data_IF_730569608026
#
_entry.id   IF_730569608026
#
_cell.length_a   1.000
_cell.length_b   1.000
_cell.length_c   1.000
_cell.angle_alpha   90.00
_cell.angle_beta   90.00
_cell.angle_gamma   90.00
#
_symmetry.space_group_name_H-M   'P 1'
#
loop_
_entity.id
_entity.type
_entity.pdbx_description
1 polymer ?
#
# COMPACT_ATOMS: atom_id res chain seq x y z
N UNK A 1 29.57 -18.45 14.24
CA UNK A 1 29.16 -17.57 13.32
C UNK A 1 27.88 -17.94 12.18
N UNK A 2 27.15 -17.54 13.20
CA UNK A 2 25.64 -17.92 12.31
C UNK A 2 25.64 -17.13 10.99
N UNK A 3 25.44 -17.88 9.93
CA UNK A 3 25.45 -17.00 8.52
C UNK A 3 23.77 -16.87 8.53
N UNK A 4 23.43 -15.48 8.61
CA UNK A 4 22.43 -14.60 8.40
C UNK A 4 21.39 -15.36 7.16
N UNK A 5 20.89 -16.23 7.65
CA UNK A 5 20.19 -17.17 6.25
C UNK A 5 19.07 -15.88 5.77
N UNK A 6 19.36 -15.10 4.44
CA UNK A 6 18.24 -14.66 4.19
C UNK A 6 16.41 -14.88 4.06
N UNK A 7 16.37 -16.17 4.14
CA UNK A 7 15.05 -16.46 4.67
C UNK A 7 14.76 -16.21 5.82
N UNK A 8 15.60 -16.02 6.87
CA UNK A 8 15.36 -16.06 8.27
C UNK A 8 14.22 -14.08 8.91
N UNK A 9 14.16 -13.96 7.57
CA UNK A 9 13.29 -12.81 7.87
C UNK A 9 11.96 -12.95 8.36
N UNK A 10 11.15 -12.81 9.39
CA UNK A 10 10.32 -12.99 9.93
C UNK A 10 8.84 -12.45 8.79
N UNK A 11 8.04 -13.34 9.50
CA UNK A 11 6.79 -13.46 7.94
C UNK A 11 6.10 -12.14 7.77
N UNK A 12 5.98 -11.40 8.70
CA UNK A 12 6.21 -9.70 8.47
C UNK A 12 6.62 -9.11 7.57
N UNK A 13 7.72 -8.50 7.05
CA UNK A 13 8.88 -7.98 6.11
C UNK A 13 8.47 -8.78 4.71
N UNK A 14 8.06 -10.10 4.65
CA UNK A 14 8.00 -10.83 3.58
C UNK A 14 6.19 -10.40 2.89
N UNK A 15 5.62 -10.15 4.14
CA UNK A 15 3.88 -9.68 4.03
C UNK A 15 4.31 -7.99 3.12
N UNK A 16 5.08 -7.70 3.49
CA UNK A 16 4.97 -6.05 3.43
C UNK A 16 5.63 -6.09 2.10
N UNK A 17 6.86 -6.85 1.70
CA UNK A 17 6.84 -7.31 0.42
C UNK A 17 6.27 -7.35 -0.67
N UNK A 18 5.47 -8.16 -0.54
CA UNK A 18 4.34 -8.83 -1.55
C UNK A 18 3.33 -8.14 -1.44
N UNK A 19 2.76 -6.84 -0.38
CA UNK A 19 1.78 -5.66 -0.57
C UNK A 19 2.23 -5.48 -1.19
N UNK A 20 4.00 -4.83 -1.33
CA UNK A 20 4.45 -3.23 -2.15
C UNK A 20 4.57 -3.72 -3.64
N UNK A 21 5.08 -5.18 -3.93
CA UNK A 21 5.21 -5.64 -4.88
C UNK A 21 3.86 -5.48 -6.11
N UNK A 22 2.40 -6.36 -5.27
CA UNK A 22 1.48 -6.55 -5.52
C UNK A 22 0.71 -4.98 -5.89
N UNK A 23 0.87 -3.99 -5.31
CA UNK A 23 0.68 -2.77 -4.92
C UNK A 23 1.72 -1.56 -6.50
N UNK A 24 2.63 -2.21 -6.59
CA UNK A 24 3.33 -1.48 -7.49
C UNK A 24 2.82 -2.12 -8.86
N UNK A 25 2.68 -3.32 -9.28
CA UNK A 25 2.25 -4.24 -10.49
C UNK A 25 0.56 -3.40 -10.69
N UNK A 26 -0.24 -3.63 -9.94
CA UNK A 26 -1.28 -3.26 -9.96
C UNK A 26 -1.32 -1.66 -10.57
N UNK A 27 -0.67 -0.57 -9.80
CA UNK A 27 -0.65 0.74 -10.62
C UNK A 27 -0.26 1.08 -11.63
N UNK A 28 1.12 -0.09 -11.85
CA UNK A 28 1.48 0.00 -13.30
C UNK A 28 0.53 -0.52 -14.04
N UNK A 29 -0.09 -1.23 -13.92
CA UNK A 29 -0.77 -2.20 -15.05
C UNK A 29 -2.20 -1.30 -14.98
N UNK A 30 -2.85 -0.32 -14.15
CA UNK A 30 -3.98 1.04 -14.15
C UNK A 30 -3.72 2.02 -14.88
N UNK A 31 -1.99 2.56 -14.88
CA UNK A 31 -1.68 3.43 -15.39
C UNK A 31 -1.92 2.99 -16.76
N UNK A 32 -1.33 1.79 -17.79
CA UNK A 32 -1.45 1.56 -18.69
C UNK A 32 -3.16 1.18 -19.58
N UNK A 33 -3.91 0.65 -18.51
CA UNK A 33 -4.69 0.02 -18.83
C UNK A 33 -5.85 1.56 -18.86
N UNK A 34 -5.54 2.51 -18.39
CA UNK A 34 -6.07 4.17 -18.46
C UNK A 34 -6.06 4.72 -19.31
N UNK A 35 -5.09 3.87 -20.48
CA UNK A 35 -5.07 4.28 -22.03
C UNK A 35 -5.60 3.41 -22.75
N UNK A 36 -6.33 2.03 -22.23
CA UNK A 36 -6.76 1.25 -23.43
C UNK A 36 -7.93 1.19 -23.63
N UNK A 37 -8.79 1.00 -24.43
CA UNK A 37 -10.11 1.11 -24.84
C UNK A 37 -11.35 0.39 -24.02
N UNK A 38 -10.96 -0.32 -23.18
CA UNK A 38 -11.41 -1.29 -22.36
C UNK A 38 -11.04 -1.59 -21.19
N UNK A 39 -10.97 -0.56 -20.01
CA UNK A 39 -10.49 -1.16 -18.96
C UNK A 39 -11.01 -2.82 -18.54
N UNK A 40 -10.04 -3.56 -17.58
CA UNK A 40 -9.93 -4.38 -17.35
C UNK A 40 -10.46 -3.64 -15.32
N UNK A 41 -11.42 -3.70 -14.87
CA UNK A 41 -12.51 -3.65 -14.00
C UNK A 41 -12.23 -4.89 -13.10
N UNK A 42 -12.35 -5.88 -13.42
CA UNK A 42 -12.60 -6.80 -12.42
C UNK A 42 -11.53 -7.72 -11.97
N UNK A 43 -10.03 -7.55 -12.82
CA UNK A 43 -9.27 -8.12 -12.94
C UNK A 43 -8.23 -7.44 -12.06
N UNK A 44 -8.65 -6.18 -11.73
CA UNK A 44 -8.34 -4.92 -10.34
C UNK A 44 -8.95 -5.25 -9.11
N UNK A 45 -10.15 -5.66 -9.55
CA UNK A 45 -10.99 -6.19 -8.36
C UNK A 45 -10.41 -6.66 -7.03
N UNK A 46 -9.82 -8.05 -7.62
CA UNK A 46 -9.58 -9.50 -7.27
C UNK A 46 -8.57 -9.17 -6.89
N UNK A 47 -7.34 -8.41 -8.11
CA UNK A 47 -5.90 -8.32 -7.33
C UNK A 47 -6.04 -7.26 -6.30
N UNK A 48 -6.79 -6.47 -6.00
CA UNK A 48 -7.52 -5.70 -5.09
C UNK A 48 -7.77 -6.01 -3.55
N UNK A 49 -9.09 -7.66 -4.12
CA UNK A 49 -9.14 -8.31 -2.63
C UNK A 49 -7.84 -9.44 -2.37
N UNK A 50 -6.69 -9.83 -3.33
CA UNK A 50 -5.45 -10.63 -2.87
C UNK A 50 -5.21 -9.92 -2.24
N UNK A 51 -5.11 -8.45 -2.29
CA UNK A 51 -4.15 -7.46 -1.48
C UNK A 51 -4.56 -7.44 -0.27
N UNK A 52 -5.56 -7.04 -0.13
CA UNK A 52 -6.43 -6.88 0.95
C UNK A 52 -5.92 -7.78 2.39
N UNK A 53 -6.17 -9.26 1.86
CA UNK A 53 -6.28 -10.39 2.52
C UNK A 53 -4.64 -10.58 2.94
N UNK A 54 -3.40 -10.05 1.96
CA UNK A 54 -2.12 -9.91 2.33
C UNK A 54 -2.18 -8.77 3.55
N UNK A 55 -2.90 -7.62 3.15
CA UNK A 55 -2.82 -7.02 4.53
C UNK A 55 -3.49 -7.69 6.12
N UNK A 56 -4.28 -8.18 5.75
CA UNK A 56 -5.33 -8.45 7.04
C UNK A 56 -4.23 -9.41 7.71
N UNK A 57 -3.34 -10.23 7.17
CA UNK A 57 -2.36 -11.17 7.20
C UNK A 57 -1.20 -10.51 7.57
N UNK A 58 -0.28 -9.68 7.32
CA UNK A 58 0.25 -8.36 7.89
C UNK A 58 -0.34 -8.04 9.10
N UNK A 59 -1.03 -7.93 9.34
CA UNK A 59 -2.09 -6.68 10.19
C UNK A 59 -1.85 -7.57 11.63
N UNK A 60 -2.06 -9.25 11.53
CA UNK A 60 -2.10 -10.51 12.37
C UNK A 60 -0.32 -10.47 12.85
N UNK A 61 0.31 -9.80 12.51
CA UNK A 61 1.98 -10.12 12.71
C UNK A 61 2.45 -8.56 13.45
N UNK A 62 1.66 -7.44 13.08
CA UNK A 62 1.77 -6.25 13.84
C UNK A 62 1.47 -6.19 15.14
N UNK A 63 2.72 -6.37 16.16
CA UNK A 63 2.59 -6.18 17.61
C UNK A 63 1.80 -4.90 17.76
N UNK A 64 1.22 -4.46 18.60
CA UNK A 64 0.38 -3.54 19.03
C UNK A 64 1.54 -2.57 18.95
N UNK A 65 1.52 -1.09 18.27
CA UNK A 65 2.35 -0.36 18.18
C UNK A 65 2.40 -0.04 19.98
N UNK A 66 3.54 -0.30 20.51
CA UNK A 66 4.20 0.61 21.81
C UNK A 66 3.48 2.01 21.92
N UNK A 67 2.44 1.97 23.46
CA UNK A 67 1.82 3.35 23.72
C UNK A 67 2.70 4.80 23.14
N UNK A 68 4.08 4.74 22.89
CA UNK A 68 4.67 5.54 21.69
C UNK A 68 3.46 6.32 21.00
N UNK A 69 3.09 4.97 19.69
CA UNK A 69 2.56 6.25 19.21
C UNK A 69 1.48 7.34 19.80
N UNK A 70 0.74 6.96 20.61
CA UNK A 70 -0.32 7.81 21.41
C UNK A 70 0.90 9.19 21.86
N UNK A 71 1.99 9.00 22.21
CA UNK A 71 2.85 9.97 22.75
C UNK A 71 3.61 10.80 21.43
N UNK A 72 3.65 10.07 20.45
CA UNK A 72 3.70 10.60 18.96
C UNK A 72 2.85 11.52 18.53
N UNK A 73 1.48 11.19 18.69
CA UNK A 73 0.92 12.08 18.29
C UNK A 73 0.53 12.82 18.81
N UNK A 74 0.32 12.28 20.34
CA UNK A 74 0.17 13.82 21.22
C UNK A 74 1.45 15.12 20.88
N UNK A 75 2.38 14.49 20.85
CA UNK A 75 3.66 15.46 20.68
C UNK A 75 3.51 16.08 19.28
N UNK A 76 2.70 15.43 17.75
CA UNK A 76 3.07 16.40 16.98
C UNK A 76 1.72 17.18 17.17
N UNK A 77 0.67 16.59 17.99
CA UNK A 77 -0.79 17.82 18.47
C UNK A 77 0.02 19.10 18.93
N UNK A 78 0.95 18.79 19.96
CA UNK A 78 1.56 19.50 21.06
C UNK A 78 2.30 20.70 20.23
N UNK A 79 3.11 20.28 19.15
CA UNK A 79 4.13 20.88 18.19
C UNK A 79 3.32 21.81 17.63
N UNK A 80 2.21 20.92 16.67
CA UNK A 80 1.32 21.87 15.83
C UNK A 80 0.31 22.85 16.83
N UNK A 81 -0.20 22.56 17.95
CA UNK A 81 -0.16 24.13 19.17
C UNK A 81 0.16 24.64 19.18
N UNK A 82 2.07 24.30 19.46
CA UNK A 82 3.23 25.48 19.79
C UNK A 82 3.86 26.39 18.52
N UNK A 83 2.93 25.14 16.89
CA UNK A 83 3.46 26.46 16.13
C UNK A 83 2.02 27.61 15.92
N UNK A 84 1.14 26.63 15.94
CA UNK A 84 -0.03 27.70 15.72
C UNK A 84 -0.48 28.77 16.77
N UNK A 85 -0.67 28.62 18.10
CA UNK A 85 -0.76 29.52 19.10
C UNK A 85 0.04 30.50 18.95
N UNK A 86 1.39 30.44 18.98
CA UNK A 86 2.28 31.98 18.84
C UNK A 86 1.55 32.66 17.64
N UNK A 87 1.15 31.89 16.14
CA UNK A 87 0.23 32.40 15.26
C UNK A 87 -0.39 33.43 15.74
N UNK A 88 -1.26 32.17 16.03
CA UNK A 88 -2.92 33.28 16.92
C UNK A 88 -2.24 35.00 17.69
N UNK A 89 -1.29 34.80 18.27
CA UNK A 89 -1.26 35.74 19.30
C UNK A 89 -0.20 36.61 18.83
N UNK A 90 0.70 36.71 17.87
CA UNK A 90 1.58 37.46 17.42
C UNK A 90 0.81 38.63 16.86
N UNK A 91 0.09 38.22 15.76
CA UNK A 91 -0.81 39.52 14.66
C UNK A 91 -1.71 39.95 15.33
N UNK A 92 -1.72 41.54 15.77
CA UNK A 92 -2.34 41.92 16.92
C UNK A 92 -4.05 42.47 15.35
N UNK A 93 -4.80 42.63 15.66
CA UNK A 93 -5.87 42.92 14.98
C UNK A 93 -7.14 41.70 14.50
N UNK A 94 -8.80 42.60 14.42
CA UNK A 94 -9.69 41.85 14.30
C UNK A 94 -9.87 40.97 13.18
N UNK A 95 -8.68 41.21 12.11
CA UNK A 95 -8.92 40.15 11.00
C UNK A 95 -8.30 38.72 11.09
N UNK A 96 -8.12 38.01 12.25
CA UNK A 96 -7.25 36.87 13.21
C UNK A 96 -8.02 35.73 12.68
N UNK A 97 -9.17 35.70 12.42
CA UNK A 97 -9.70 34.48 12.30
C UNK A 97 -9.42 33.67 10.25
N UNK A 98 -9.16 35.06 9.96
CA UNK A 98 -9.62 35.04 8.26
C UNK A 98 -7.70 34.80 7.33
N UNK A 99 -7.36 35.42 8.07
CA UNK A 99 -5.76 34.69 7.71
C UNK A 99 -5.25 33.34 8.17
N UNK A 100 -5.47 33.33 9.61
CA UNK A 100 -5.59 31.40 10.04
C UNK A 100 -6.29 30.46 8.81
N UNK A 101 -7.36 30.68 8.45
CA UNK A 101 -8.65 29.77 7.81
C UNK A 101 -7.82 29.88 6.21
N UNK A 102 -7.81 31.46 5.73
CA UNK A 102 -6.38 31.28 4.70
C UNK A 102 -5.47 30.21 4.25
N UNK A 103 -4.41 30.25 5.50
CA UNK A 103 -3.30 29.21 5.88
C UNK A 103 -3.81 27.99 5.59
N UNK A 104 -4.88 27.78 6.59
CA UNK A 104 -5.61 26.10 6.62
C UNK A 104 -5.88 25.98 4.99
N UNK A 105 -6.59 26.88 4.64
CA UNK A 105 -7.38 26.77 3.30
C UNK A 105 -6.60 26.04 1.76
N UNK A 106 -5.56 26.89 2.11
CA UNK A 106 -3.94 27.49 1.33
C UNK A 106 -3.21 25.96 1.14
N UNK A 107 -2.87 25.51 2.47
CA UNK A 107 -1.90 24.30 2.85
C UNK A 107 -3.24 22.88 2.69
N UNK A 108 -4.55 22.73 2.94
CA UNK A 108 -5.36 22.02 1.70
C UNK A 108 -5.13 21.86 0.17
N UNK A 109 -5.12 23.01 0.19
CA UNK A 109 -5.10 23.21 -1.70
C UNK A 109 -3.78 23.04 -2.13
N UNK A 110 -2.57 23.23 -1.62
CA UNK A 110 -1.42 22.88 -1.79
C UNK A 110 -1.17 21.15 -1.69
N UNK A 111 -1.25 20.52 -0.85
CA UNK A 111 -1.50 19.01 -0.65
C UNK A 111 -2.47 18.39 -1.47
N UNK A 112 -3.57 19.04 -2.06
CA UNK A 112 -4.66 18.07 -3.25
C UNK A 112 -3.75 18.60 -4.81
N UNK A 113 -3.32 19.52 -4.58
CA UNK A 113 -1.61 20.22 -5.96
C UNK A 113 -0.86 19.09 -6.38
N UNK A 114 -0.12 19.12 -5.28
CA UNK A 114 0.84 18.54 -5.04
C UNK A 114 0.59 16.84 -5.70
N UNK A 115 -0.53 16.15 -4.66
CA UNK A 115 -1.10 15.09 -4.98
C UNK A 115 -1.18 14.62 -6.57
N UNK A 116 -2.30 15.48 -6.99
CA UNK A 116 -2.61 15.42 -8.93
C UNK A 116 -0.93 15.92 -9.49
N UNK A 117 0.16 16.88 -9.46
CA UNK A 117 1.36 16.75 -10.21
C UNK A 117 1.65 15.30 -9.77
N UNK A 118 1.52 14.75 -8.78
CA UNK A 118 2.52 13.40 -8.43
C UNK A 118 1.66 12.42 -9.39
N UNK A 119 0.77 12.60 -9.42
CA UNK A 119 -0.24 11.65 -10.35
C UNK A 119 0.27 11.95 -11.46
N UNK A 120 0.03 12.90 -12.42
CA UNK A 120 0.30 13.51 -13.84
C UNK A 120 1.72 13.17 -13.76
N UNK A 121 3.10 13.12 -13.04
CA UNK A 121 3.88 13.01 -13.41
C UNK A 121 4.45 11.01 -13.54
N UNK A 122 3.48 10.34 -12.90
CA UNK A 122 3.63 9.14 -12.65
C UNK A 122 2.85 8.65 -13.75
N UNK A 123 1.86 9.13 -14.42
CA UNK A 123 1.19 9.01 -15.93
C UNK A 123 2.02 9.54 -16.90
N UNK A 124 3.02 10.36 -16.58
CA UNK A 124 3.79 11.05 -17.86
C UNK A 124 4.87 10.07 -17.82
N UNK A 125 5.62 9.62 -17.05
CA UNK A 125 6.63 8.57 -16.68
C UNK A 125 6.06 7.24 -17.31
N UNK A 126 4.88 6.59 -17.04
CA UNK A 126 4.16 5.91 -17.48
C UNK A 126 4.16 5.56 -19.03
N UNK A 127 3.86 6.48 -19.92
CA UNK A 127 4.03 6.95 -20.87
C UNK A 127 4.91 6.83 -21.57
N UNK A 128 6.57 6.78 -20.96
CA UNK A 128 7.75 6.45 -21.20
C UNK A 128 8.61 4.97 -21.37
N UNK A 129 7.37 4.50 -20.62
CA UNK A 129 7.86 2.94 -20.26
C UNK A 129 7.94 2.35 -21.35
N UNK A 130 8.45 1.40 -21.74
CA UNK A 130 8.96 0.57 -23.12
C UNK A 130 7.37 -0.09 -23.46
N UNK A 131 7.38 -0.15 -24.84
CA UNK A 131 6.14 -0.92 -25.89
C UNK A 131 5.84 -2.45 -25.27
N UNK A 132 6.70 -2.94 -24.24
CA UNK A 132 6.46 -4.02 -24.31
C UNK A 132 4.98 -4.53 -23.03
N UNK A 133 4.87 -6.19 -23.13
CA UNK A 133 3.32 -6.77 -22.83
C UNK A 133 3.22 -5.74 -20.61
N UNK A 134 1.75 -5.66 -20.29
CA UNK A 134 2.22 -5.09 -19.49
C UNK A 134 2.78 -6.46 -18.33
N UNK A 135 3.27 -5.94 -16.96
CA UNK A 135 3.84 -7.24 -16.14
C UNK A 135 2.76 -7.64 -15.52
N UNK A 136 1.42 -7.08 -15.08
CA UNK A 136 0.49 -7.97 -14.85
C UNK A 136 -0.07 -8.97 -16.22
N UNK A 137 0.28 -8.86 -17.22
CA UNK A 137 0.14 -10.17 -18.33
C UNK A 137 1.03 -11.59 -18.08
N UNK A 138 2.17 -11.13 -17.35
CA UNK A 138 3.47 -11.99 -17.46
C UNK A 138 3.10 -13.37 -16.47
N UNK A 139 2.71 -14.55 -16.68
CA UNK A 139 2.44 -15.53 -15.71
C UNK A 139 3.31 -15.93 -15.17
N UNK A 140 4.77 -15.62 -15.26
CA UNK A 140 6.02 -15.56 -14.19
C UNK A 140 5.68 -14.84 -12.85
N UNK A 141 4.98 -13.39 -13.18
CA UNK A 141 4.81 -12.69 -12.13
C UNK A 141 3.47 -13.40 -10.88
N UNK A 142 2.85 -14.11 -11.44
CA UNK A 142 1.77 -14.93 -10.71
C UNK A 142 2.47 -15.66 -10.14
N UNK A 143 2.99 -16.71 -10.94
CA UNK A 143 3.71 -17.95 -10.33
C UNK A 143 4.70 -17.79 -8.89
N UNK A 144 5.82 -16.02 -9.24
CA UNK A 144 6.55 -15.67 -7.87
C UNK A 144 5.66 -15.27 -7.14
N UNK A 145 4.39 -14.35 -7.19
CA UNK A 145 3.70 -14.02 -6.05
C UNK A 145 2.96 -15.38 -5.09
N UNK A 146 2.39 -16.02 -6.04
CA UNK A 146 1.94 -17.63 -5.44
C UNK A 146 2.63 -17.80 -4.41
N UNK A 147 4.22 -17.98 -5.33
CA UNK A 147 4.85 -19.48 -4.39
C UNK A 147 5.52 -18.03 -3.14
N UNK A 148 5.10 -17.31 -3.35
CA UNK A 148 5.96 -16.20 -1.74
C UNK A 148 4.65 -16.24 -0.99
N UNK A 149 3.18 -16.05 -1.17
CA UNK A 149 1.72 -16.22 -0.10
C UNK A 149 2.02 -17.34 -0.05
N UNK A 150 2.47 -18.87 -0.27
CA UNK A 150 2.21 -19.83 -0.26
C UNK A 150 3.64 -20.47 1.02
N UNK A 151 4.60 -19.79 0.65
CA UNK A 151 5.80 -19.68 1.81
C UNK A 151 5.68 -18.82 2.53
N UNK A 152 5.04 -17.62 3.01
CA UNK A 152 4.41 -17.31 3.78
C UNK A 152 3.15 -17.38 4.96
N UNK A 153 2.27 -18.70 4.25
CA UNK A 153 1.39 -19.13 4.89
C UNK A 153 1.75 -20.53 5.26
N UNK A 154 2.70 -21.19 4.74
CA UNK A 154 3.30 -22.15 5.43
C UNK A 154 4.11 -21.74 6.72
N UNK A 155 4.85 -20.52 6.44
CA UNK A 155 5.50 -20.39 8.04
C UNK A 155 4.48 -19.75 9.37
N UNK A 156 3.01 -19.49 8.10
CA UNK A 156 2.02 -18.85 9.21
C UNK A 156 1.58 -19.90 10.31
N UNK A 157 1.22 -21.38 9.31
CA UNK A 157 0.91 -22.23 9.83
C UNK A 157 2.00 -22.61 10.92
N UNK A 158 2.87 -22.85 11.14
CA UNK A 158 4.02 -22.99 12.10
C UNK A 158 4.53 -21.77 13.56
N UNK A 159 3.49 -20.98 13.08
CA UNK A 159 3.90 -19.91 14.30
C UNK A 159 3.24 -20.43 15.71
N UNK A 160 3.63 -20.36 16.20
CA UNK A 160 3.06 -20.69 17.96
C UNK A 160 1.98 -19.40 18.26
N UNK A 161 1.87 -18.65 18.08
CA UNK A 161 0.46 -17.75 18.35
C UNK A 161 -0.54 -18.15 17.60
N UNK A 162 -1.86 -18.39 18.15
CA UNK A 162 -3.06 -18.74 17.57
C UNK A 162 -3.44 -17.39 16.55
N UNK A 163 -2.96 -16.10 17.09
CA UNK A 163 -3.20 -14.59 16.04
C UNK A 163 -2.48 -15.20 15.37
N UNK A 164 -1.22 -14.94 14.94
CA UNK A 164 -0.70 -16.09 13.62
C UNK A 164 -0.90 -16.53 12.92
N UNK A 165 -1.41 -17.73 13.27
CA UNK A 165 -1.52 -18.98 12.46
C UNK A 165 -2.56 -18.76 11.95
N UNK A 166 -3.28 -17.95 12.40
CA UNK A 166 -4.89 -17.34 12.14
C UNK A 166 -4.52 -16.63 10.39
N UNK A 167 -3.01 -15.95 9.84
CA UNK A 167 -2.85 -15.54 9.04
C UNK A 167 -2.70 -16.43 8.04
N UNK A 168 -2.53 -17.65 7.79
CA UNK A 168 -2.28 -18.44 7.10
C UNK A 168 -3.69 -18.65 6.46
N UNK A 169 -4.87 -18.45 6.99
CA UNK A 169 -6.42 -18.82 6.26
C UNK A 169 -6.70 -17.42 5.54
N UNK A 170 -6.59 -16.38 5.86
CA UNK A 170 -6.12 -15.33 5.35
C UNK A 170 -5.44 -15.10 3.62
N UNK A 171 -4.55 -15.99 3.76
CA UNK A 171 -3.17 -15.55 2.88
C UNK A 171 -3.69 -17.07 1.94
N UNK A 172 -4.32 -18.08 2.25
CA UNK A 172 -5.29 -19.08 1.40
C UNK A 172 -5.84 -18.01 0.76
N UNK A 173 -7.21 -17.34 1.13
CA UNK A 173 -7.91 -16.32 0.48
C UNK A 173 -7.28 -15.82 -0.54
N UNK A 174 -6.21 -15.16 -0.34
CA UNK A 174 -5.38 -14.37 -1.03
C UNK A 174 -5.06 -15.03 -2.44
N UNK A 175 -4.65 -16.40 -2.10
CA UNK A 175 -4.10 -17.46 -3.44
C UNK A 175 -5.32 -17.55 -4.18
N UNK A 176 -6.72 -17.59 -3.71
CA UNK A 176 -8.00 -18.15 -3.94
C UNK A 176 -8.18 -16.46 -5.23
N UNK A 177 -8.10 -15.46 -4.57
CA UNK A 177 -7.96 -13.95 -5.58
C UNK A 177 -7.61 -14.56 -6.07
N UNK A 178 -6.15 -14.83 -6.11
CA UNK A 178 -4.81 -14.51 -7.21
C UNK A 178 -4.84 -15.09 -7.96
N UNK A 179 -5.37 -16.74 -8.31
CA UNK A 179 -5.93 -17.40 -9.07
C UNK A 179 -7.14 -17.02 -10.00
N UNK A 180 -7.63 -16.79 -9.27
CA UNK A 180 -9.25 -15.59 -10.30
C UNK A 180 -8.71 -14.58 -10.89
N UNK A 181 -7.97 -13.87 -10.26
CA UNK A 181 -7.25 -12.55 -11.07
C UNK A 181 -6.63 -13.09 -12.55
N UNK A 182 -5.86 -14.65 -12.24
CA UNK A 182 -4.98 -14.89 -13.36
C UNK A 182 -5.87 -15.63 -14.10
N UNK A 183 -7.16 -15.91 -14.20
CA UNK A 183 -8.12 -16.96 -14.79
C UNK A 183 -8.95 -15.79 -15.78
N UNK A 184 -8.57 -14.42 -15.25
CA UNK A 184 -9.68 -13.38 -15.81
C UNK A 184 -8.66 -12.96 -17.41
N UNK A 185 -7.32 -13.11 -17.02
CA UNK A 185 -6.49 -12.50 -18.01
C UNK A 185 -6.88 -13.65 -19.58
N UNK A 186 -7.27 -12.60 -20.86
CA UNK A 186 -7.10 -13.04 -21.86
C UNK A 186 -6.19 -13.95 -22.08
N UNK A 187 -6.35 -15.74 -21.94
CA UNK A 187 -5.15 -16.28 -22.04
C UNK A 187 -4.87 -15.98 -23.49
N UNK A 188 -3.80 -15.67 -23.92
CA UNK A 188 -3.06 -15.27 -25.09
C UNK A 188 -3.10 -16.49 -26.00
N UNK A 189 -3.91 -16.42 -27.00
CA UNK A 189 -4.54 -17.02 -27.98
C UNK A 189 -3.77 -16.13 -29.57
#
# INVERSE_FOLDING_TARGET
MSRDDPFTGGVAPRLRRLDRELAATVTDAQCRDWVADRPDRVGFARLGQARQEIRTAAARYRVAPPLTDRVTVLSALAAGLIVVLPLLLVVPGPTRPLTLAGIAVAGLWATLGLRTALRRLRIRSARGAPDGPAPIDDPYLYARQRHGIEACALSARADRSYRRRAAATDLEYALDWLAAAQEELPRLR
#
